data_IF_478361772162
#
_entry.id   IF_478361772162
#
_cell.length_a   1.000
_cell.length_b   1.000
_cell.length_c   1.000
_cell.angle_alpha   90.00
_cell.angle_beta   90.00
_cell.angle_gamma   90.00
#
_symmetry.space_group_name_H-M   'P 1'
#
loop_
_entity.id
_entity.type
_entity.pdbx_description
1 polymer ?
#
# COMPACT_ATOMS: atom_id res chain seq x y z
N UNK A 1 -12.32 -13.66 -3.85
CA UNK A 1 -11.90 -12.74 -2.50
C UNK A 1 -11.85 -11.52 -2.31
N UNK A 2 -11.89 -11.35 -0.93
CA UNK A 2 -11.95 -10.36 -0.50
C UNK A 2 -11.01 -9.98 0.66
N UNK A 3 -10.95 -8.69 1.32
CA UNK A 3 -10.11 -8.46 2.37
C UNK A 3 -10.90 -8.09 3.41
N UNK A 4 -10.99 -8.97 4.74
CA UNK A 4 -11.89 -8.76 5.70
C UNK A 4 -11.17 -8.30 6.62
N UNK A 5 -11.38 -7.25 7.74
CA UNK A 5 -10.70 -6.44 8.84
C UNK A 5 -11.11 -7.62 10.00
N UNK A 6 -10.06 -7.89 10.95
CA UNK A 6 -10.72 -9.13 11.92
C UNK A 6 -11.96 -8.98 12.78
N UNK A 7 -12.06 -9.99 13.09
CA UNK A 7 -13.71 -10.00 13.91
C UNK A 7 -13.76 -9.43 15.03
N UNK A 8 -12.12 -9.16 15.66
CA UNK A 8 -12.12 -8.59 17.25
C UNK A 8 -12.55 -6.74 17.32
N UNK A 9 -12.39 -6.45 15.14
CA UNK A 9 -12.56 -4.90 15.58
C UNK A 9 -13.76 -4.71 15.40
N UNK A 10 -14.59 -5.13 15.04
CA UNK A 10 -16.33 -5.70 15.63
C UNK A 10 -16.64 -5.84 17.47
N UNK A 11 -16.20 -6.58 17.56
CA UNK A 11 -16.07 -7.03 19.02
C UNK A 11 -15.83 -5.63 20.11
N UNK A 12 -15.21 -4.78 19.48
CA UNK A 12 -14.53 -3.74 20.38
C UNK A 12 -16.03 -2.73 20.45
N UNK A 13 -17.02 -2.52 19.37
CA UNK A 13 -18.31 -1.66 19.64
C UNK A 13 -18.29 -0.68 19.54
N UNK A 14 -16.78 0.22 19.36
CA UNK A 14 -16.88 1.25 19.32
C UNK A 14 -16.69 1.94 17.75
N UNK A 15 -16.57 1.77 17.12
CA UNK A 15 -16.09 2.04 15.73
C UNK A 15 -17.40 2.27 14.76
N UNK A 16 -18.12 2.62 13.67
CA UNK A 16 -18.79 2.38 12.43
C UNK A 16 -18.03 1.67 11.39
N UNK A 17 -18.15 0.90 11.30
CA UNK A 17 -17.99 -0.49 10.46
C UNK A 17 -18.81 -0.43 9.08
N UNK A 18 -17.89 -0.76 7.98
CA UNK A 18 -18.17 -1.59 6.89
C UNK A 18 -18.55 -2.97 7.06
N UNK A 19 -19.39 -4.08 5.98
CA UNK A 19 -19.48 -4.88 5.79
C UNK A 19 -18.34 -6.33 5.61
N UNK A 20 -17.31 -5.48 5.72
CA UNK A 20 -16.31 -6.10 6.19
C UNK A 20 -15.47 -5.67 7.22
N UNK A 21 -15.85 -5.48 8.20
CA UNK A 21 -15.51 -5.00 9.67
C UNK A 21 -14.05 -3.64 9.48
N UNK A 22 -13.84 -3.32 8.13
CA UNK A 22 -12.84 -2.02 8.07
C UNK A 22 -14.15 -0.78 8.58
N UNK A 23 -13.12 -0.04 9.15
CA UNK A 23 -13.32 1.30 10.22
C UNK A 23 -13.28 2.08 9.12
N UNK A 24 -14.73 2.84 9.47
CA UNK A 24 -14.73 4.39 8.36
C UNK A 24 -14.42 5.43 9.14
N UNK A 25 -13.38 6.30 7.93
CA UNK A 25 -13.28 7.01 8.26
C UNK A 25 -13.39 8.16 7.78
N UNK A 26 -13.11 9.69 8.16
CA UNK A 26 -13.61 11.11 7.60
C UNK A 26 -12.22 11.34 6.22
N UNK A 27 -12.10 12.34 5.62
CA UNK A 27 -11.20 13.16 4.87
C UNK A 27 -9.71 12.84 5.62
N UNK A 28 -9.43 13.05 6.64
CA UNK A 28 -8.02 12.92 7.45
C UNK A 28 -7.56 11.43 7.57
N UNK A 29 -8.28 10.50 7.23
CA UNK A 29 -8.19 9.72 7.63
C UNK A 29 -8.12 8.97 9.14
N UNK A 30 -9.33 9.81 10.37
CA UNK A 30 -9.63 9.74 11.28
C UNK A 30 -11.39 8.78 11.19
N UNK A 31 -11.26 7.93 12.73
CA UNK A 31 -12.47 7.44 12.59
C UNK A 31 -13.12 8.35 12.62
N UNK A 32 -14.54 8.19 11.95
CA UNK A 32 -15.82 9.02 12.30
C UNK A 32 -16.51 9.08 13.90
N UNK A 33 -16.14 8.16 14.67
CA UNK A 33 -16.62 8.02 15.96
C UNK A 33 -15.62 8.87 17.19
N UNK A 34 -14.24 8.83 16.43
CA UNK A 34 -13.14 9.17 17.50
C UNK A 34 -12.13 9.96 16.91
N UNK A 35 -11.85 11.43 16.42
CA UNK A 35 -10.99 12.19 15.71
C UNK A 35 -9.43 11.77 15.87
N UNK A 36 -9.37 11.45 17.45
CA UNK A 36 -8.21 10.92 18.02
C UNK A 36 -7.77 10.10 17.34
N UNK A 37 -7.83 9.07 16.90
CA UNK A 37 -7.97 7.50 16.36
C UNK A 37 -7.36 7.93 14.78
N UNK A 38 -6.50 7.22 14.70
CA UNK A 38 -5.90 7.54 12.75
C UNK A 38 -6.11 5.84 12.49
N UNK A 39 -6.79 5.50 11.06
CA UNK A 39 -6.99 4.12 10.57
C UNK A 39 -6.41 4.42 9.02
N UNK A 40 -5.78 3.32 9.13
CA UNK A 40 -4.75 3.33 7.65
C UNK A 40 -4.73 1.45 7.57
N UNK A 41 -3.98 1.06 6.07
CA UNK A 41 -3.86 0.39 5.22
C UNK A 41 -5.42 -0.67 5.40
N UNK A 42 -5.24 -2.12 5.08
CA UNK A 42 -6.79 -2.84 4.82
C UNK A 42 -7.93 -2.86 5.85
N UNK A 43 -7.63 -2.48 6.72
CA UNK A 43 -8.68 -2.28 8.04
C UNK A 43 -9.29 -0.78 8.60
N UNK A 44 -8.99 0.19 7.42
CA UNK A 44 -9.71 1.36 6.90
C UNK A 44 -10.45 1.55 5.66
N UNK A 45 -11.16 1.90 5.87
CA UNK A 45 -12.85 2.54 4.80
C UNK A 45 -12.41 3.61 4.24
N UNK A 46 -12.09 4.20 3.67
CA UNK A 46 -11.74 5.72 3.15
C UNK A 46 -12.49 5.60 1.84
N UNK A 47 -14.00 6.53 1.58
CA UNK A 47 -14.71 6.61 0.42
C UNK A 47 -13.93 7.47 -0.24
N UNK A 48 -13.87 7.60 -1.79
CA UNK A 48 -13.28 8.57 -2.27
C UNK A 48 -14.50 9.14 -3.03
N UNK A 49 -14.24 10.43 -3.91
CA UNK A 49 -14.92 11.32 -4.20
C UNK A 49 -16.32 11.25 -5.40
N UNK A 50 -15.92 10.01 -6.08
CA UNK A 50 -16.23 9.08 -6.71
C UNK A 50 -17.63 8.25 -6.12
N UNK A 51 -17.15 8.03 -4.81
CA UNK A 51 -18.22 7.73 -3.93
C UNK A 51 -17.56 5.84 -4.29
N UNK A 52 -16.66 5.23 -4.54
CA UNK A 52 -15.94 4.19 -4.13
C UNK A 52 -15.09 3.96 -3.24
N UNK A 53 -14.72 3.04 -2.61
CA UNK A 53 -13.65 2.73 -1.48
C UNK A 53 -12.90 2.65 -2.22
N UNK A 54 -11.26 3.07 -1.42
CA UNK A 54 -10.13 2.98 -1.68
C UNK A 54 -9.78 1.25 -1.77
N UNK A 55 -9.49 0.50 -2.45
CA UNK A 55 -8.80 -1.01 -2.61
C UNK A 55 -7.95 -0.81 -1.56
N UNK A 56 -7.93 -2.36 -0.78
CA UNK A 56 -6.60 -2.82 -0.18
C UNK A 56 -5.80 -3.13 -0.75
N UNK A 57 -4.79 -2.74 -0.73
CA UNK A 57 -3.65 -2.82 -1.46
C UNK A 57 -2.36 -2.52 -0.69
N UNK A 58 -0.97 -2.60 -1.02
CA UNK A 58 -0.03 -2.13 -0.36
C UNK A 58 0.48 -0.93 -0.54
N UNK A 59 0.16 -0.01 -1.93
CA UNK A 59 -0.08 1.30 -2.29
C UNK A 59 -0.70 2.08 -1.13
N UNK A 60 -2.24 1.66 -1.19
CA UNK A 60 -3.34 2.48 -0.79
C UNK A 60 -2.25 2.34 1.27
N UNK A 61 -2.35 1.85 1.75
CA UNK A 61 -1.64 1.45 2.16
C UNK A 61 -0.55 2.52 2.77
N UNK A 62 0.52 2.32 1.93
CA UNK A 62 1.50 3.39 1.70
C UNK A 62 1.17 4.70 1.80
N UNK A 63 0.54 4.97 1.00
CA UNK A 63 -0.41 6.89 0.52
C UNK A 63 -1.05 6.90 1.83
N UNK A 64 -1.54 6.40 2.84
CA UNK A 64 -2.55 6.12 3.98
C UNK A 64 -1.58 6.59 5.18
N UNK A 65 -0.30 5.82 5.31
CA UNK A 65 0.81 5.97 6.19
C UNK A 65 1.58 7.54 5.97
N UNK A 66 1.67 7.71 4.76
CA UNK A 66 1.79 8.93 4.96
C UNK A 66 1.33 10.39 4.91
N UNK A 67 0.12 9.76 4.69
CA UNK A 67 -0.83 11.00 5.11
C UNK A 67 -1.13 11.18 6.89
N UNK A 68 -1.39 10.22 7.33
CA UNK A 68 -1.36 9.42 8.40
C UNK A 68 -0.19 10.52 9.32
N UNK A 69 0.78 10.36 8.77
CA UNK A 69 2.66 10.96 9.58
C UNK A 69 2.66 12.33 9.36
N UNK A 70 1.75 12.99 8.32
CA UNK A 70 1.87 14.56 8.23
C UNK A 70 0.81 15.27 9.26
N UNK A 71 0.01 14.32 9.71
CA UNK A 71 -1.26 14.40 10.22
C UNK A 71 -1.03 14.48 11.74
N UNK A 72 -0.14 13.80 12.03
CA UNK A 72 0.00 13.50 13.22
C UNK A 72 0.86 14.57 13.68
N UNK A 73 1.93 14.92 12.99
CA UNK A 73 2.61 16.20 13.15
C UNK A 73 1.94 17.33 13.20
N UNK A 74 0.74 17.52 12.43
CA UNK A 74 0.26 18.67 12.49
C UNK A 74 -0.56 18.85 13.89
N UNK A 75 -1.54 17.38 14.24
CA UNK A 75 -1.71 17.54 15.68
C UNK A 75 -0.90 17.83 16.45
N UNK A 76 0.83 17.87 16.89
CA UNK A 76 1.36 17.67 17.57
C UNK A 76 2.12 20.08 17.11
N UNK A 77 1.45 20.43 16.44
CA UNK A 77 1.74 22.01 16.20
C UNK A 77 0.11 22.20 15.67
N UNK A 78 0.42 23.31 15.78
CA UNK A 78 -0.73 24.36 15.34
C UNK A 78 -1.19 24.35 13.71
N UNK A 79 -1.10 23.50 13.18
CA UNK A 79 -1.38 23.19 12.00
C UNK A 79 -2.42 22.59 11.15
N UNK A 80 -2.81 23.18 9.94
CA UNK A 80 -4.28 22.51 9.82
C UNK A 80 -4.05 21.14 8.99
N UNK A 81 -5.00 20.20 9.19
CA UNK A 81 -4.98 18.55 8.94
C UNK A 81 -4.62 18.78 6.95
N UNK A 82 -4.25 17.68 6.69
CA UNK A 82 -4.40 17.47 5.00
C UNK A 82 -5.07 16.11 4.64
N UNK A 83 -6.17 16.60 3.42
CA UNK A 83 -6.86 15.74 3.22
C UNK A 83 -6.04 14.24 2.61
N UNK A 84 -6.78 13.29 2.63
CA UNK A 84 -6.48 11.93 2.05
C UNK A 84 -6.73 12.42 0.69
N UNK A 85 -5.82 11.91 -0.40
CA UNK A 85 -6.39 11.67 -1.84
C UNK A 85 -5.34 10.62 -2.74
N UNK A 86 -6.12 9.67 -2.64
CA UNK A 86 -5.96 8.26 -3.31
C UNK A 86 -5.48 8.49 -4.74
N UNK A 87 -4.59 7.84 -4.91
CA UNK A 87 -3.88 7.79 -6.48
C UNK A 87 -3.41 6.28 -6.84
N UNK A 88 -4.07 5.73 -7.68
CA UNK A 88 -3.81 4.58 -8.15
C UNK A 88 -3.04 4.88 -9.34
N UNK A 89 -2.10 3.71 -9.17
CA UNK A 89 -0.67 3.52 -10.21
C UNK A 89 -0.85 2.60 -10.63
N UNK A 90 -1.50 1.61 -10.49
CA UNK A 90 -2.18 -0.13 -11.38
C UNK A 90 -2.02 -0.95 -10.00
N UNK A 91 -1.62 -2.22 -10.74
CA UNK A 91 -1.57 -3.31 -10.65
C UNK A 91 -0.29 -4.28 -10.87
N UNK A 92 0.15 -4.71 -10.18
CA UNK A 92 1.57 -5.76 -10.55
C UNK A 92 1.50 -7.36 -9.65
N UNK A 93 1.40 -8.17 -10.66
CA UNK A 93 1.54 -9.75 -9.98
C UNK A 93 2.35 -10.40 -10.55
N UNK A 94 3.47 -10.94 -9.53
CA UNK A 94 4.31 -11.66 -10.25
C UNK A 94 3.81 -12.81 -10.21
N UNK A 95 3.84 -13.47 -11.36
CA UNK A 95 3.17 -15.20 -10.95
C UNK A 95 4.58 -16.40 -11.13
N UNK A 96 5.32 -15.54 -11.28
CA UNK A 96 6.69 -16.68 -11.74
C UNK A 96 8.10 -16.14 -11.23
N UNK A 97 9.31 -16.65 -11.12
CA UNK A 97 10.89 -16.39 -11.69
C UNK A 97 10.60 -15.72 -13.14
N UNK A 98 9.84 -15.75 -13.88
CA UNK A 98 9.65 -15.76 -15.50
C UNK A 98 8.96 -14.83 -16.18
N UNK A 99 7.83 -14.54 -15.65
CA UNK A 99 6.42 -14.09 -15.87
C UNK A 99 6.29 -12.92 -15.13
N UNK A 100 5.75 -11.77 -15.07
CA UNK A 100 5.47 -10.69 -14.51
C UNK A 100 4.32 -9.85 -15.50
N UNK A 101 2.88 -10.11 -14.48
CA UNK A 101 1.61 -9.62 -15.62
C UNK A 101 1.64 -8.55 -14.88
N UNK A 102 1.21 -7.13 -15.30
CA UNK A 102 0.95 -6.21 -14.92
C UNK A 102 -0.37 -5.16 -15.86
N UNK A 103 -1.05 -4.42 -14.82
CA UNK A 103 -1.87 -3.33 -15.56
C UNK A 103 -1.49 -1.87 -14.56
N UNK A 104 -1.05 -1.23 -15.60
CA UNK A 104 -0.84 0.20 -15.53
C UNK A 104 -1.53 1.35 -15.52
N UNK A 105 -2.82 1.62 -14.85
CA UNK A 105 -3.62 2.32 -14.75
C UNK A 105 -2.59 3.94 -14.58
N UNK A 106 -2.90 4.92 -15.63
CA UNK A 106 -2.49 5.88 -15.39
C UNK A 106 -3.80 6.67 -15.04
N UNK A 107 -3.21 8.28 -14.25
CA UNK A 107 -4.73 9.08 -14.07
C UNK A 107 -4.44 9.90 -15.47
N UNK A 108 -3.82 10.03 -16.08
CA UNK A 108 -3.51 10.44 -17.46
C UNK A 108 -4.16 10.16 -18.70
N UNK A 109 -4.36 9.16 -19.03
CA UNK A 109 -5.34 8.63 -19.93
C UNK A 109 -6.19 7.40 -19.61
N UNK A 110 -7.08 7.23 -20.42
CA UNK A 110 -8.56 6.57 -20.10
C UNK A 110 -8.02 5.43 -20.46
N UNK A 111 -7.34 5.09 -20.65
CA UNK A 111 -6.64 3.39 -21.36
C UNK A 111 -5.65 2.66 -19.92
N UNK A 112 -6.20 1.80 -20.10
CA UNK A 112 -5.25 0.70 -19.45
C UNK A 112 -4.31 -0.05 -20.10
N UNK A 113 -2.95 0.26 -20.20
CA UNK A 113 -2.04 -0.27 -20.51
C UNK A 113 -1.59 -1.56 -19.77
N UNK A 114 -1.41 -3.10 -20.55
CA UNK A 114 -1.19 -4.06 -20.49
C UNK A 114 0.42 -3.98 -20.17
N UNK A 115 0.96 -4.89 -19.23
CA UNK A 115 2.23 -4.96 -19.47
C UNK A 115 2.84 -6.44 -18.88
N UNK A 116 3.36 -7.00 -19.82
CA UNK A 116 4.04 -8.11 -19.35
C UNK A 116 5.77 -8.03 -19.58
N UNK A 117 6.08 -9.53 -19.37
CA UNK A 117 7.53 -10.19 -19.15
C UNK A 117 8.64 -9.17 -18.74
N UNK A 118 9.55 -8.23 -19.24
CA UNK A 118 11.03 -7.85 -18.37
C UNK A 118 10.55 -6.63 -18.17
N UNK A 119 9.24 -5.65 -18.94
CA UNK A 119 9.56 -5.02 -18.63
C UNK A 119 8.53 -4.46 -17.08
N UNK A 120 7.55 -5.44 -17.18
CA UNK A 120 6.64 -5.47 -16.09
C UNK A 120 7.12 -5.93 -14.78
N UNK A 121 8.64 -6.83 -15.06
CA UNK A 121 9.21 -7.80 -13.85
C UNK A 121 10.43 -6.27 -13.32
N UNK A 122 11.06 -5.17 -14.01
CA UNK A 122 11.45 -4.30 -13.49
C UNK A 122 10.81 -3.09 -12.46
N UNK A 123 9.81 -3.07 -13.77
CA UNK A 123 8.45 -2.13 -12.37
C UNK A 123 8.20 -2.59 -11.37
N UNK A 124 8.15 -4.35 -11.05
CA UNK A 124 8.10 -4.87 -9.84
C UNK A 124 8.72 -4.35 -8.90
N UNK A 125 10.01 -4.92 -9.47
CA UNK A 125 11.74 -4.85 -8.42
C UNK A 125 11.92 -3.28 -8.40
N UNK A 126 11.31 -2.39 -9.27
CA UNK A 126 11.69 -0.98 -8.50
C UNK A 126 10.55 -0.41 -7.73
N UNK A 127 8.73 -0.94 -7.55
CA UNK A 127 8.24 -0.30 -6.60
C UNK A 127 8.33 -1.47 -5.36
N UNK A 128 9.04 -2.94 -4.96
CA UNK A 128 9.43 -3.48 -4.29
C UNK A 128 10.39 -2.56 -3.62
N UNK A 129 11.80 -1.91 -4.25
CA UNK A 129 12.94 -1.08 -3.72
C UNK A 129 12.64 -0.25 -3.36
N UNK A 130 11.17 0.77 -3.60
CA UNK A 130 10.78 1.95 -3.32
C UNK A 130 10.02 1.74 -1.99
N UNK A 131 9.11 0.24 -2.11
CA UNK A 131 9.36 0.23 -0.29
C UNK A 131 10.14 -0.12 0.77
N UNK A 132 11.25 -1.16 0.46
CA UNK A 132 12.38 -0.89 1.51
C UNK A 132 12.79 -0.04 1.97
N UNK A 133 12.76 1.06 0.85
CA UNK A 133 13.58 2.44 0.80
C UNK A 133 12.93 3.27 2.11
N UNK A 134 11.26 3.42 1.77
CA UNK A 134 10.52 3.69 3.07
C UNK A 134 10.86 3.43 4.12
N UNK A 135 10.89 2.22 4.35
CA UNK A 135 11.25 1.27 5.64
C UNK A 135 12.43 1.48 6.06
N UNK A 136 13.44 1.19 5.30
CA UNK A 136 14.92 0.79 5.96
C UNK A 136 16.13 2.24 5.67
N UNK A 137 15.33 2.92 4.44
CA UNK A 137 16.40 4.23 4.53
C UNK A 137 16.62 3.90 2.72
N UNK A 138 17.93 5.07 2.44
CA UNK A 138 18.43 4.47 1.32
C UNK A 138 19.71 3.72 1.49
N UNK A 139 20.64 4.01 2.17
CA UNK A 139 21.85 3.42 3.09
C UNK A 139 21.26 2.08 3.17
N UNK A 140 20.81 1.80 3.86
CA UNK A 140 20.26 0.16 4.37
C UNK A 140 19.61 -0.59 2.90
N UNK A 141 19.10 -0.13 2.27
CA UNK A 141 18.14 -0.69 0.92
C UNK A 141 19.37 -0.80 0.32
N UNK A 142 20.47 -0.30 -0.32
CA UNK A 142 20.81 -0.31 -0.87
C UNK A 142 21.88 -1.31 -0.64
N UNK A 143 22.53 -1.49 0.83
CA UNK A 143 23.57 -2.69 1.31
C UNK A 143 22.76 -4.06 1.68
N UNK A 144 21.00 -3.94 0.86
CA UNK A 144 20.30 -5.64 1.29
C UNK A 144 20.31 -5.81 -0.45
N UNK A 145 20.34 -4.34 -1.34
CA UNK A 145 20.61 -4.97 -2.73
C UNK A 145 21.86 -5.62 -3.00
N UNK A 146 23.07 -5.20 -2.32
CA UNK A 146 23.81 -5.67 -2.86
C UNK A 146 23.98 -7.37 -2.07
N UNK A 147 23.67 -7.75 -1.01
CA UNK A 147 23.65 -8.85 0.01
C UNK A 147 23.11 -9.84 -0.93
N UNK A 148 21.64 -9.80 -1.99
CA UNK A 148 20.94 -10.51 -2.31
C UNK A 148 21.48 -10.46 -3.66
N UNK A 149 22.61 -9.99 -4.09
CA UNK A 149 23.16 -10.32 -5.33
C UNK A 149 24.23 -11.03 -5.14
N UNK A 150 25.10 -10.81 -3.79
CA UNK A 150 26.18 -11.47 -3.64
C UNK A 150 25.65 -13.49 -3.38
N UNK A 151 24.44 -13.45 -2.69
CA UNK A 151 24.01 -14.72 -2.69
C UNK A 151 23.60 -15.28 -3.35
N UNK A 152 22.62 -14.65 -4.52
CA UNK A 152 22.67 -14.91 -5.58
C UNK A 152 23.65 -16.23 -6.18
N UNK A 153 24.75 -15.59 -6.66
CA UNK A 153 26.61 -16.32 -7.04
C UNK A 153 26.67 -17.01 -5.64
N UNK A 154 26.81 -17.11 -4.68
CA UNK A 154 26.84 -18.08 -3.65
C UNK A 154 26.03 -19.25 -3.01
N UNK A 155 24.68 -18.88 -3.56
CA UNK A 155 23.75 -20.16 -3.53
C UNK A 155 24.12 -21.04 -4.41
N UNK A 156 24.64 -22.59 -4.23
CA UNK A 156 23.87 -23.29 -5.45
C UNK A 156 22.92 -23.13 -5.43
N UNK A 157 22.54 -23.89 -6.92
CA UNK A 157 21.31 -24.78 -7.56
C UNK A 157 20.88 -25.80 -7.28
N UNK A 158 20.60 -26.06 -6.57
CA UNK A 158 19.38 -27.64 -6.00
C UNK A 158 18.95 -27.54 -6.90
N UNK A 159 18.90 -28.48 -7.75
CA UNK A 159 18.21 -29.55 -8.70
C UNK A 159 17.37 -30.19 -8.10
N UNK A 160 16.40 -30.23 -7.61
CA UNK A 160 15.45 -31.15 -7.21
C UNK A 160 14.74 -31.84 -8.48
N UNK A 161 15.60 -32.91 -8.30
CA UNK A 161 14.96 -34.13 -9.50
C UNK A 161 13.44 -34.65 -8.90
#
# INVERSE_FOLDING_TARGET
>A
AGVKAPDFIKDLGVFELTRSNQIQVNEFLQSTVDESIFVLGDCCAFTQENGKLVPPRAQSAHQMAQCVEKNLIATLKPQPLSGFKYSDHGSLVNLSRYSTVGNLMGNLTSNTFFIEGKIARFMYISLYRMHQRAIHGSAKTFALWISEKVLRVVRPKMKLH
#
